data_IF_034384531151
#
_entry.id   IF_034384531151
#
_cell.length_a   1.000
_cell.length_b   1.000
_cell.length_c   1.000
_cell.angle_alpha   90.00
_cell.angle_beta   90.00
_cell.angle_gamma   90.00
#
_symmetry.space_group_name_H-M   'P 1'
#
loop_
_entity.id
_entity.type
_entity.pdbx_description
1 polymer ?
#
# COMPACT_ATOMS: atom_id res chain seq x y z
N UNK A 1 -9.69 0.82 -25.94
CA UNK A 1 -10.87 0.96 -24.71
C UNK A 1 -10.71 -0.70 -24.13
N UNK A 2 -10.59 -1.43 -24.80
CA UNK A 2 -11.18 -2.83 -23.81
C UNK A 2 -10.01 -3.28 -22.75
N UNK A 3 -8.63 -2.77 -23.27
CA UNK A 3 -7.54 -3.45 -22.65
C UNK A 3 -7.51 -3.04 -20.76
N UNK A 4 -7.80 -1.55 -20.96
CA UNK A 4 -8.00 -0.83 -19.20
C UNK A 4 -8.80 -1.20 -18.60
N UNK A 5 -9.99 -1.82 -19.03
CA UNK A 5 -11.17 -2.17 -18.43
C UNK A 5 -10.90 -3.58 -17.94
N UNK A 6 -10.19 -4.51 -18.40
CA UNK A 6 -9.83 -5.34 -18.09
C UNK A 6 -8.85 -5.71 -16.35
N UNK A 7 -7.60 -5.11 -16.69
CA UNK A 7 -6.89 -4.65 -15.54
C UNK A 7 -7.71 -3.81 -14.49
N UNK A 8 -8.58 -3.38 -14.47
CA UNK A 8 -9.15 -2.64 -13.11
C UNK A 8 -10.24 -3.77 -12.75
N UNK A 9 -11.02 -4.51 -13.68
CA UNK A 9 -11.92 -5.46 -13.56
C UNK A 9 -10.74 -6.71 -12.35
N UNK A 10 -9.77 -7.07 -13.16
CA UNK A 10 -8.57 -8.32 -12.12
C UNK A 10 -8.56 -7.37 -11.04
N UNK A 11 -7.85 -5.98 -10.42
CA UNK A 11 -7.27 -5.87 -9.67
C UNK A 11 -8.93 -5.93 -8.59
N UNK A 12 -9.66 -5.35 -9.21
CA UNK A 12 -11.03 -4.89 -8.24
C UNK A 12 -11.54 -6.59 -7.80
N UNK A 13 -11.35 -7.68 -8.37
CA UNK A 13 -11.51 -9.09 -8.25
C UNK A 13 -10.78 -9.74 -6.98
N UNK A 14 -9.36 -9.12 -7.71
CA UNK A 14 -8.49 -9.44 -6.18
C UNK A 14 -8.47 -8.78 -4.74
N UNK A 15 -8.95 -7.01 -4.78
CA UNK A 15 -8.31 -6.74 -3.55
C UNK A 15 -10.34 -6.84 -2.77
N UNK A 16 -11.22 -6.85 -3.79
CA UNK A 16 -12.66 -7.93 -2.73
C UNK A 16 -12.07 -9.16 -2.21
N UNK A 17 -11.29 -9.74 -2.84
CA UNK A 17 -10.97 -11.16 -2.82
C UNK A 17 -9.78 -11.14 -1.04
N UNK A 18 -9.12 -9.80 -1.16
CA UNK A 18 -8.25 -9.60 -0.37
C UNK A 18 -9.02 -9.14 1.05
N UNK A 19 -10.02 -8.39 0.97
CA UNK A 19 -10.56 -7.56 1.75
C UNK A 19 -11.79 -8.22 2.40
N UNK A 20 -12.49 -9.11 1.94
CA UNK A 20 -13.14 -10.25 2.66
C UNK A 20 -12.71 -11.30 3.05
N UNK A 21 -11.03 -11.63 2.74
CA UNK A 21 -10.74 -12.43 4.05
C UNK A 21 -9.83 -11.59 5.60
N UNK A 22 -10.00 -10.28 5.13
CA UNK A 22 -10.01 -9.66 6.51
C UNK A 22 -11.40 -9.36 7.21
N UNK A 23 -12.59 -9.29 6.52
CA UNK A 23 -13.87 -9.06 7.42
C UNK A 23 -13.61 -10.16 8.52
N UNK A 24 -13.45 -11.44 7.79
CA UNK A 24 -13.85 -12.49 9.06
C UNK A 24 -12.90 -12.23 10.21
N UNK A 25 -13.46 -11.00 11.59
CA UNK A 25 -12.92 -11.40 12.18
C UNK A 25 -13.46 -12.37 13.49
N UNK A 26 -14.42 -12.94 13.11
CA UNK A 26 -14.94 -13.98 14.14
C UNK A 26 -14.58 -15.26 13.81
N UNK A 27 -13.65 -15.70 12.80
CA UNK A 27 -13.38 -17.37 12.10
C UNK A 27 -11.89 -17.38 12.52
N UNK A 28 -11.11 -16.54 13.27
CA UNK A 28 -9.90 -17.03 13.50
C UNK A 28 -9.48 -18.55 14.45
N UNK A 29 -10.59 -18.33 15.01
CA UNK A 29 -10.28 -19.30 15.85
C UNK A 29 -10.57 -21.40 15.50
N UNK A 30 -10.22 -20.82 14.31
CA UNK A 30 -10.81 -22.18 13.29
C UNK A 30 -9.26 -22.53 12.05
N UNK A 31 -8.47 -21.21 12.21
CA UNK A 31 -7.64 -21.39 10.72
C UNK A 31 -6.59 -21.72 11.11
N UNK A 32 -5.83 -21.20 12.26
CA UNK A 32 -4.29 -21.45 12.36
C UNK A 32 -3.83 -20.32 12.22
N UNK A 33 -4.22 -19.42 12.15
CA UNK A 33 -3.92 -17.80 12.25
C UNK A 33 -3.82 -17.06 13.52
N UNK A 34 -2.62 -16.77 13.11
CA UNK A 34 -1.88 -15.84 14.85
C UNK A 34 -1.92 -14.17 14.03
N UNK A 35 -1.40 -13.11 15.26
CA UNK A 35 -1.57 -12.04 14.94
C UNK A 35 -0.61 -11.80 14.32
N UNK A 36 0.71 -12.65 14.83
CA UNK A 36 1.79 -12.58 13.78
C UNK A 36 1.38 -12.60 12.35
N UNK A 37 1.54 -13.95 12.16
CA UNK A 37 1.34 -14.74 10.78
C UNK A 37 0.34 -14.11 9.70
N UNK A 38 -0.88 -13.05 10.78
CA UNK A 38 -1.63 -12.27 10.11
C UNK A 38 -0.82 -11.08 9.12
N UNK A 39 -0.20 -10.31 10.03
CA UNK A 39 1.02 -9.61 10.21
C UNK A 39 1.25 -9.71 9.09
N UNK A 40 2.67 -10.56 9.03
CA UNK A 40 3.27 -11.41 8.16
C UNK A 40 3.14 -11.44 6.66
N UNK A 41 2.07 -12.08 6.62
CA UNK A 41 0.45 -11.90 5.05
C UNK A 41 0.19 -10.69 4.98
N UNK A 42 0.08 -9.72 5.56
CA UNK A 42 -0.44 -8.60 4.88
C UNK A 42 1.55 -7.69 4.97
N UNK A 43 1.99 -7.83 5.34
CA UNK A 43 3.32 -7.13 4.74
C UNK A 43 4.12 -7.86 3.80
N UNK A 44 3.72 -8.63 2.61
CA UNK A 44 4.10 -9.41 2.10
C UNK A 44 2.54 -9.04 1.14
N UNK A 45 1.94 -9.59 1.76
CA UNK A 45 0.41 -9.26 -0.11
C UNK A 45 -0.11 -7.88 -0.26
N UNK A 46 -0.04 -7.12 0.73
CA UNK A 46 -0.14 -5.52 0.29
C UNK A 46 0.93 -4.84 -1.34
N UNK A 47 2.30 -5.17 -0.28
CA UNK A 47 3.45 -4.72 -1.72
C UNK A 47 3.34 -5.67 -2.53
N UNK A 48 2.63 -6.98 -2.53
CA UNK A 48 2.73 -8.16 -3.99
C UNK A 48 1.59 -7.12 -4.62
N UNK A 49 0.37 -7.37 -4.24
CA UNK A 49 -0.60 -6.28 -4.79
C UNK A 49 -0.46 -4.91 -5.48
N UNK A 50 0.33 -4.23 -5.14
CA UNK A 50 0.54 -3.08 -5.71
C UNK A 50 1.91 -2.87 -6.89
N UNK A 51 2.64 -4.06 -6.62
CA UNK A 51 3.60 -4.40 -7.59
C UNK A 51 2.64 -5.46 -8.87
N UNK A 52 1.69 -6.08 -8.50
CA UNK A 52 0.65 -6.71 -9.21
C UNK A 52 0.03 -5.94 -9.87
N UNK A 53 -0.61 -4.91 -9.49
CA UNK A 53 -1.81 -3.99 -10.24
C UNK A 53 -0.39 -3.12 -11.37
N UNK A 54 0.81 -2.53 -11.14
CA UNK A 54 1.54 -1.73 -11.81
C UNK A 54 1.96 -3.05 -12.96
N UNK A 55 2.54 -4.27 -12.94
CA UNK A 55 2.70 -5.09 -13.62
C UNK A 55 1.09 -5.55 -14.62
N UNK A 56 -0.05 -6.06 -13.96
CA UNK A 56 -0.53 -5.79 -15.01
C UNK A 56 -1.48 -5.02 -15.58
N UNK A 57 -1.19 -3.41 -15.51
CA UNK A 57 -1.79 -2.18 -16.36
C UNK A 57 -0.55 -2.06 -17.28
N UNK A 58 0.92 -3.09 -17.18
CA UNK A 58 1.63 -2.17 -17.93
C UNK A 58 2.57 -0.88 -17.69
N UNK A 59 2.38 -0.54 -16.35
CA UNK A 59 2.58 0.83 -15.75
C UNK A 59 4.52 0.59 -15.59
N UNK A 60 4.96 0.30 -16.18
CA UNK A 60 6.24 0.08 -15.73
C UNK A 60 7.08 1.32 -14.77
N UNK A 61 6.69 3.01 -15.16
CA UNK A 61 7.26 3.95 -14.39
C UNK A 61 6.72 3.40 -12.98
N UNK A 62 5.69 3.11 -12.72
CA UNK A 62 4.83 3.00 -11.25
C UNK A 62 5.47 2.18 -10.73
N UNK A 63 6.10 0.66 -11.24
CA UNK A 63 6.66 -0.56 -10.77
C UNK A 63 8.18 0.07 -9.91
N UNK A 64 8.97 1.19 -10.99
CA UNK A 64 10.10 1.49 -10.73
C UNK A 64 9.56 2.38 -9.49
N UNK A 65 9.17 3.29 -9.03
CA UNK A 65 8.51 4.28 -8.08
C UNK A 65 7.93 3.44 -6.75
N UNK A 66 7.23 2.37 -7.13
CA UNK A 66 7.01 1.31 -6.23
C UNK A 66 8.40 0.77 -5.39
N UNK A 67 9.19 0.13 -6.46
CA UNK A 67 10.52 0.02 -6.02
C UNK A 67 11.73 0.78 -5.04
N UNK A 68 11.46 2.22 -5.63
CA UNK A 68 11.90 3.10 -5.23
C UNK A 68 11.87 3.60 -3.43
N UNK A 69 10.05 3.30 -3.10
CA UNK A 69 9.29 3.60 -2.35
C UNK A 69 9.79 2.44 -1.44
N UNK A 70 9.78 1.07 -1.68
CA UNK A 70 10.25 0.22 -0.91
C UNK A 70 11.61 -0.03 -0.43
N UNK A 71 12.67 0.46 -1.09
CA UNK A 71 13.77 0.27 -0.78
C UNK A 71 14.57 1.01 -0.04
N UNK A 72 13.70 2.54 0.16
CA UNK A 72 13.98 3.89 0.70
C UNK A 72 12.97 3.54 2.17
N UNK A 73 12.01 2.72 1.86
CA UNK A 73 11.02 2.60 3.06
C UNK A 73 11.84 1.26 4.50
N UNK A 74 12.70 0.47 3.70
CA UNK A 74 13.51 -0.74 4.03
C UNK A 74 14.92 0.03 4.55
N UNK A 75 15.02 0.77 3.49
CA UNK A 75 16.44 0.93 4.03
C UNK A 75 16.56 1.98 5.31
N UNK A 76 15.66 2.77 5.19
CA UNK A 76 15.75 3.92 6.36
C UNK A 76 15.47 3.56 7.61
N UNK A 77 14.23 1.89 7.59
CA UNK A 77 13.81 1.26 8.66
C UNK A 77 14.98 0.72 9.08
N UNK A 78 15.64 0.32 8.58
CA UNK A 78 17.08 -0.78 9.09
C UNK A 78 18.30 0.71 9.27
N UNK A 79 18.53 1.00 8.86
CA UNK A 79 19.24 2.72 9.40
C UNK A 79 18.63 2.96 10.90
N UNK A 80 17.24 3.37 11.39
CA UNK A 80 16.72 3.30 12.51
C UNK A 80 17.14 2.36 13.14
N UNK A 81 16.92 0.63 13.06
CA UNK A 81 17.08 0.03 13.68
C UNK A 81 18.56 -0.29 14.64
N UNK A 82 19.62 -0.07 13.66
CA UNK A 82 20.53 0.15 13.83
C UNK A 82 21.13 1.41 14.68
N UNK A 83 20.33 2.78 14.84
CA UNK A 83 21.10 3.49 15.60
C UNK A 83 19.92 3.52 16.91
N UNK A 84 18.89 3.03 16.97
CA UNK A 84 17.50 3.42 18.01
C UNK A 84 17.61 1.83 18.45
N UNK A 85 18.41 1.34 19.43
CA UNK A 85 18.19 0.27 20.11
C UNK A 85 16.98 0.17 21.41
N UNK A 86 16.18 -0.33 20.57
CA UNK A 86 14.72 -0.31 21.45
C UNK A 86 14.08 -1.98 21.16
N UNK A 87 14.02 -2.16 22.79
CA UNK A 87 13.75 -4.14 23.07
C UNK A 87 12.30 -3.88 22.68
N UNK A 88 12.22 -5.12 21.94
CA UNK A 88 10.56 -5.55 21.84
C UNK A 88 9.97 -5.95 22.93
N UNK A 89 8.48 -5.85 23.11
CA UNK A 89 7.65 -6.28 24.66
C UNK A 89 7.70 -7.59 24.35
N UNK A 90 8.09 -8.76 23.84
CA UNK A 90 8.66 -10.01 24.08
C UNK A 90 10.15 -10.35 24.46
N UNK A 91 10.89 -9.34 24.20
CA UNK A 91 11.97 -9.42 24.78
C UNK A 91 12.57 -10.35 23.64
N UNK A 92 12.51 -10.59 22.38
CA UNK A 92 13.29 -11.13 21.64
C UNK A 92 14.88 -10.56 20.84
N UNK A 93 14.53 -9.10 20.88
CA UNK A 93 15.60 -8.64 20.66
C UNK A 93 15.55 -7.07 20.69
N UNK A 94 16.41 -6.70 20.31
CA UNK A 94 16.49 -4.57 20.54
C UNK A 94 16.18 -4.15 19.18
N UNK A 95 15.84 -4.75 18.42
CA UNK A 95 15.32 -4.03 17.13
C UNK A 95 14.18 -3.72 16.62
N UNK A 96 13.71 -3.69 17.85
CA UNK A 96 11.76 -3.21 17.82
C UNK A 96 11.39 -1.87 17.18
N UNK A 97 12.17 -0.48 16.88
CA UNK A 97 11.73 1.00 16.29
C UNK A 97 13.10 0.74 14.88
N UNK A 98 12.00 1.38 13.95
CA UNK A 98 10.85 1.33 14.20
C UNK A 98 10.00 -0.01 13.18
N UNK A 99 8.70 -0.21 13.40
CA UNK A 99 8.17 -1.43 12.53
C UNK A 99 7.96 -1.75 11.31
N UNK A 100 9.17 -2.15 10.49
CA UNK A 100 8.98 -2.42 9.39
C UNK A 100 7.70 -3.12 8.73
N UNK A 101 7.20 -3.59 8.82
CA UNK A 101 6.22 -4.69 8.39
C UNK A 101 5.02 -3.58 8.24
N UNK A 102 4.98 -2.69 9.31
CA UNK A 102 3.95 -1.55 9.64
C UNK A 102 4.44 0.00 8.40
N UNK A 103 5.67 -0.42 8.19
CA UNK A 103 6.11 0.89 6.69
C UNK A 103 5.88 0.34 5.77
N UNK A 104 5.97 -1.14 5.06
CA UNK A 104 5.84 -1.64 3.89
C UNK A 104 4.85 -1.39 3.35
N UNK A 105 3.38 -1.70 4.70
CA UNK A 105 2.00 -1.90 4.05
C UNK A 105 1.52 -0.12 3.82
N UNK A 106 2.26 0.20 4.74
CA UNK A 106 1.78 1.89 4.43
C UNK A 106 2.24 2.43 2.93
N UNK A 107 3.75 1.98 3.12
CA UNK A 107 4.38 2.30 1.67
C UNK A 107 3.82 1.90 0.26
N UNK A 108 2.77 0.59 0.59
CA UNK A 108 1.88 0.24 -0.88
C UNK A 108 0.74 0.72 -0.45
N UNK A 109 -0.01 1.10 0.32
CA UNK A 109 -1.24 1.82 0.16
C UNK A 109 -1.12 3.02 -0.38
N UNK A 110 -0.09 3.88 0.27
CA UNK A 110 0.20 4.83 -0.25
C UNK A 110 0.60 5.17 -1.84
N UNK A 111 1.55 3.54 -2.28
CA UNK A 111 1.89 4.02 -3.61
C UNK A 111 0.19 4.04 -4.60
N UNK A 112 -0.74 2.93 -3.87
CA UNK A 112 -1.69 2.77 -4.85
C UNK A 112 -2.52 3.86 -4.94
N UNK A 113 -2.71 4.28 -3.86
CA UNK A 113 -3.95 5.30 -3.50
C UNK A 113 -3.22 7.20 -4.55
N UNK A 114 -1.93 6.90 -4.71
CA UNK A 114 -1.34 8.40 -5.29
C UNK A 114 -1.12 7.86 -6.56
N UNK A 115 -0.75 6.40 -6.93
CA UNK A 115 -0.52 6.60 -8.58
C UNK A 115 -1.99 6.30 -8.80
N UNK A 116 -2.60 6.03 -8.88
CA UNK A 116 -4.20 5.62 -9.06
C UNK A 116 -5.53 5.99 -8.51
N UNK A 117 -4.96 7.35 -8.00
CA UNK A 117 -6.54 7.95 -7.38
C UNK A 117 -7.33 7.65 -7.69
N UNK A 118 -8.20 8.00 -8.93
CA UNK A 118 -9.39 7.54 -9.21
C UNK A 118 -9.78 6.53 -9.75
N UNK A 119 -8.90 5.42 -10.09
CA UNK A 119 -9.41 4.26 -9.83
C UNK A 119 -9.55 3.90 -9.02
N UNK A 120 -8.63 3.60 -7.66
CA UNK A 120 -8.88 3.50 -6.52
C UNK A 120 -9.38 4.14 -5.41
N UNK A 121 -10.04 5.01 -5.53
CA UNK A 121 -10.78 5.41 -4.67
C UNK A 121 -11.63 5.06 -3.91
N UNK A 122 -12.37 3.75 -4.33
CA UNK A 122 -13.44 3.14 -3.29
C UNK A 122 -12.75 2.06 -2.40
N UNK A 123 -11.45 1.88 -2.84
CA UNK A 123 -10.55 1.27 -1.76
C UNK A 123 -9.53 1.83 -1.21
N UNK A 124 -9.00 2.72 -1.86
CA UNK A 124 -8.12 3.38 -0.47
C UNK A 124 -8.72 3.08 0.61
N UNK A 125 -9.65 3.92 1.28
CA UNK A 125 -10.05 3.70 2.61
C UNK A 125 -9.66 2.07 3.19
N UNK A 126 -9.90 0.60 2.62
CA UNK A 126 -9.81 -0.42 2.97
C UNK A 126 -8.27 -1.09 2.81
N UNK A 127 -7.56 -0.12 2.03
CA UNK A 127 -6.08 -0.03 1.97
C UNK A 127 -5.58 0.23 3.00
N UNK A 128 -5.32 1.63 3.77
CA UNK A 128 -5.27 1.94 4.84
C UNK A 128 -5.95 1.28 6.14
N UNK A 129 -7.25 0.71 6.16
CA UNK A 129 -7.68 -0.09 6.98
C UNK A 129 -6.53 -1.15 7.44
N UNK A 130 -6.69 -1.94 6.05
CA UNK A 130 -5.50 -3.38 6.37
C UNK A 130 -3.79 -3.05 6.82
N UNK A 131 -3.57 -1.54 6.17
CA UNK A 131 -2.07 -1.28 6.74
C UNK A 131 -2.58 -0.79 8.31
N UNK A 132 -3.46 -0.48 8.71
CA UNK A 132 -3.41 -0.20 10.48
C UNK A 132 -3.54 -1.53 10.64
N UNK A 133 -4.44 -2.21 10.49
CA UNK A 133 -4.57 -3.97 11.25
C UNK A 133 -3.10 -4.77 10.82
N UNK A 134 -2.25 -4.35 9.95
CA UNK A 134 -0.76 -4.86 10.39
C UNK A 134 -0.04 -4.11 11.72
N UNK A 135 -0.48 -2.79 11.77
CA UNK A 135 0.06 -2.05 13.07
C UNK A 135 -0.37 -2.70 14.10
N UNK A 136 -1.64 -2.74 14.59
CA UNK A 136 -2.88 -3.64 15.35
C UNK A 136 -1.96 -4.82 15.77
N UNK A 137 -1.66 -5.77 14.84
CA UNK A 137 -1.66 -7.18 14.72
C UNK A 137 0.14 -7.70 15.34
N UNK A 138 0.82 -6.21 15.43
CA UNK A 138 2.25 -6.52 15.75
C UNK A 138 2.16 -5.95 16.97
N UNK A 139 1.85 -5.17 17.54
CA UNK A 139 1.59 -4.81 19.41
C UNK A 139 0.80 -6.48 19.79
N UNK A 140 -0.91 -6.54 19.37
CA UNK A 140 -1.02 -7.83 19.78
C UNK A 140 -0.04 -9.01 19.65
N UNK A 141 0.98 -9.18 18.63
CA UNK A 141 2.17 -10.29 18.43
C UNK A 141 3.03 -10.06 19.78
N UNK A 142 2.92 -8.95 20.35
CA UNK A 142 3.94 -8.26 21.10
C UNK A 142 5.29 -7.86 20.51
N UNK A 143 5.37 -7.98 19.47
CA UNK A 143 6.47 -7.41 18.28
C UNK A 143 6.66 -6.21 18.29
N UNK A 144 6.05 -5.16 18.51
CA UNK A 144 6.23 -4.02 18.53
C UNK A 144 5.64 -3.17 19.30
N UNK A 145 5.87 -2.09 19.69
CA UNK A 145 5.45 -0.88 20.96
C UNK A 145 4.27 0.12 19.94
N UNK A 146 3.13 0.60 20.03
CA UNK A 146 2.60 1.79 19.49
C UNK A 146 3.53 2.33 18.87
N UNK A 147 4.25 3.40 19.88
CA UNK A 147 5.16 4.16 18.59
C UNK A 147 5.78 3.63 17.65
N UNK A 148 6.57 2.23 17.47
CA UNK A 148 7.82 1.44 16.87
C UNK A 148 6.33 1.49 15.45
N UNK A 149 4.66 1.33 15.65
CA UNK A 149 3.89 1.14 14.75
C UNK A 149 3.45 2.07 13.72
N UNK A 150 3.22 3.23 14.70
CA UNK A 150 3.19 4.57 14.08
C UNK A 150 4.32 5.20 13.62
N UNK A 151 5.57 5.41 13.76
CA UNK A 151 6.65 5.88 13.43
C UNK A 151 6.80 4.93 11.96
N UNK A 152 6.34 3.69 12.15
CA UNK A 152 6.75 3.10 10.79
C UNK A 152 5.52 3.42 9.50
N UNK A 153 4.28 3.18 9.84
CA UNK A 153 3.55 3.72 9.20
C UNK A 153 3.73 5.34 8.75
N UNK A 154 4.36 6.16 9.31
CA UNK A 154 4.66 7.72 8.90
C UNK A 154 5.94 7.73 7.62
N UNK A 155 6.92 6.82 8.20
CA UNK A 155 8.40 6.60 7.37
C UNK A 155 7.35 5.96 5.94
N UNK A 156 6.80 4.96 5.75
CA UNK A 156 6.35 4.12 4.57
C UNK A 156 5.43 5.31 4.13
N UNK A 157 4.64 5.69 4.71
CA UNK A 157 3.45 6.69 4.35
C UNK A 157 4.71 7.88 3.07
N UNK A 158 5.62 8.43 3.82
CA UNK A 158 6.17 9.36 3.57
C UNK A 158 7.27 9.16 2.64
N UNK A 159 7.67 7.80 2.30
CA UNK A 159 8.84 7.19 1.41
C UNK A 159 7.88 7.17 0.01
N UNK A 160 6.90 6.87 0.24
CA UNK A 160 6.12 6.65 -0.99
C UNK A 160 5.32 7.70 -1.17
N UNK A 161 5.10 8.83 -0.71
CA UNK A 161 4.30 10.44 -0.77
C UNK A 161 5.43 10.96 -2.00
N UNK A 162 7.04 10.87 -1.27
CA UNK A 162 7.91 11.07 -2.02
C UNK A 162 8.16 10.81 -3.49
N UNK A 163 8.53 9.09 -3.78
CA UNK A 163 8.60 8.67 -4.53
C UNK A 163 7.52 8.18 -6.34
N UNK A 164 6.46 8.12 -5.17
CA UNK A 164 4.93 8.31 -5.95
C UNK A 164 4.85 9.57 -7.07
N UNK A 165 4.11 9.54 -8.25
CA UNK A 165 3.75 10.31 -9.07
C UNK A 165 2.19 9.80 -9.75
N UNK A 166 1.59 10.70 -9.50
CA UNK A 166 -0.01 9.90 -10.43
C UNK A 166 -0.10 9.66 -11.62
N UNK A 167 -0.37 8.81 -11.95
CA UNK A 167 -0.73 8.63 -12.94
C UNK A 167 -1.03 9.15 -13.97
N UNK A 168 -0.71 9.93 -14.92
CA UNK A 168 -1.36 11.19 -16.00
C UNK A 168 -2.35 10.81 -16.88
N UNK A 169 -3.33 10.76 -16.75
CA UNK A 169 -4.35 10.17 -17.53
C UNK A 169 -4.47 11.52 -18.59
N UNK A 170 -4.29 11.10 -19.86
CA UNK A 170 -5.00 12.19 -20.74
C UNK A 170 -6.43 12.55 -20.26
N UNK A 171 -6.72 13.48 -20.17
CA UNK A 171 -8.38 14.07 -20.50
C UNK A 171 -8.96 14.60 -21.20
N UNK A 172 -9.86 13.76 -21.81
CA UNK A 172 -10.59 14.36 -23.25
C UNK A 172 -11.58 15.34 -22.13
N UNK A 173 -11.69 16.49 -22.69
CA UNK A 173 -12.70 17.60 -22.27
C UNK A 173 -13.42 17.78 -23.54
N UNK A 174 -14.61 17.88 -23.32
CA UNK A 174 -15.62 18.50 -24.63
C UNK A 174 -15.78 19.27 -24.11
N UNK A 175 -15.35 20.95 -24.84
CA UNK A 175 -15.62 21.95 -25.45
C UNK A 175 -16.98 22.67 -25.95
N UNK A 176 -17.15 23.91 -25.33
CA UNK A 176 -18.04 24.35 -26.28
C UNK A 176 -17.44 24.81 -27.48
N UNK A 177 -17.48 24.84 -28.68
CA UNK A 177 -17.00 25.91 -29.92
C UNK A 177 -18.32 26.45 -30.65
N UNK A 178 -17.76 27.89 -31.43
CA UNK A 178 -18.69 28.65 -31.79
C UNK A 178 -19.53 27.63 -32.77
N UNK A 179 -19.17 26.73 -33.16
CA UNK A 179 -20.11 25.93 -34.18
C UNK A 179 -20.23 24.46 -33.46
N UNK A 180 -20.41 24.40 -32.62
CA UNK A 180 -20.72 22.66 -32.28
C UNK A 180 -19.66 22.38 -30.73
N UNK A 181 -19.56 21.02 -30.68
CA UNK A 181 -18.51 20.50 -29.52
C UNK A 181 -17.26 20.03 -29.84
N UNK A 182 -16.24 20.67 -29.64
CA UNK A 182 -14.48 20.53 -29.78
C UNK A 182 -14.17 19.41 -28.61
N UNK A 183 -13.52 18.77 -29.14
CA UNK A 183 -12.77 17.58 -28.55
C UNK A 183 -11.22 17.60 -28.14
N UNK A 184 -10.98 18.07 -27.20
CA UNK A 184 -9.46 18.21 -26.52
C UNK A 184 -8.80 16.88 -25.70
N UNK A 185 -8.07 16.67 -26.29
CA UNK A 185 -7.27 15.59 -25.50
C UNK A 185 -6.05 15.99 -25.31
N UNK A 186 -6.32 16.46 -23.69
CA UNK A 186 -4.67 16.79 -22.57
C UNK A 186 -4.10 15.80 -21.71
N UNK A 187 -2.84 15.72 -22.34
CA UNK A 187 -1.91 14.95 -21.68
C UNK A 187 -0.59 15.73 -21.14
N UNK A 188 -0.67 15.98 -19.82
CA UNK A 188 0.68 16.82 -19.12
C UNK A 188 1.71 15.48 -19.23
N UNK A 189 2.86 16.38 -19.51
CA UNK A 189 3.81 15.39 -19.74
C UNK A 189 4.37 15.51 -18.43
#
# INVERSE_FOLDING_TARGET
>A
MSHLNRGAKRARTLLLGMVSALAVSGAWAGTGLTWKNSSDLLAIGLPALAAGSAWGQGDTEGFKQLTLSMVSTVGAAEVLKASVHSVRPDGSDNKSFPSTHTAVVFAAARFMDKRYGAQMAPYTPWLYVAAGMTGVARVEANKHHWRDVLAGGALGWSASQWWTQAVQGGQLSVLPADHGLSLAWYRSW
#
